data_IF_025594149103
#
_entry.id   IF_025594149103
#
_cell.length_a   1.000
_cell.length_b   1.000
_cell.length_c   1.000
_cell.angle_alpha   90.00
_cell.angle_beta   90.00
_cell.angle_gamma   90.00
#
_symmetry.space_group_name_H-M   'P 1'
#
loop_
_entity.id
_entity.type
_entity.pdbx_description
1 polymer ?
#
# COMPACT_ATOMS: atom_id res chain seq x y z
N UNK A 1 38.17 -42.93 4.43
CA UNK A 1 36.89 -42.35 5.24
C UNK A 1 37.04 -41.04 5.24
N UNK A 2 36.96 -40.29 4.75
CA UNK A 2 36.61 -38.47 4.51
C UNK A 2 36.37 -37.99 3.65
N UNK A 3 34.92 -38.13 3.38
CA UNK A 3 34.45 -36.83 2.57
C UNK A 3 33.02 -36.94 2.24
N UNK A 4 32.36 -36.66 3.20
CA UNK A 4 30.71 -37.06 3.26
C UNK A 4 29.73 -35.23 3.86
N UNK A 5 31.18 -34.27 4.35
CA UNK A 5 30.36 -33.36 5.07
C UNK A 5 31.02 -31.88 3.99
N UNK A 6 30.71 -31.64 3.60
CA UNK A 6 30.90 -30.35 2.47
C UNK A 6 29.30 -30.04 1.97
N UNK A 7 28.33 -30.43 2.12
CA UNK A 7 27.26 -29.95 1.76
C UNK A 7 26.07 -29.73 2.94
N UNK A 8 26.71 -28.71 3.95
CA UNK A 8 24.99 -28.94 5.03
C UNK A 8 24.62 -27.46 3.99
N UNK A 9 24.11 -27.37 3.21
CA UNK A 9 22.96 -26.49 2.09
C UNK A 9 22.25 -25.42 3.60
N UNK A 10 22.38 -24.71 3.70
CA UNK A 10 22.25 -23.57 4.45
C UNK A 10 20.99 -23.05 3.50
N UNK A 11 19.89 -23.52 3.85
CA UNK A 11 18.45 -22.81 3.14
C UNK A 11 18.75 -21.28 3.83
N UNK A 12 19.14 -20.33 2.64
CA UNK A 12 18.80 -19.23 3.07
C UNK A 12 17.88 -18.63 3.92
N UNK A 13 18.42 -17.80 5.17
CA UNK A 13 16.87 -17.31 5.51
C UNK A 13 16.12 -15.76 5.19
N UNK A 14 16.52 -15.66 3.59
CA UNK A 14 15.99 -14.90 2.81
C UNK A 14 14.16 -14.93 2.30
N UNK A 15 13.84 -16.57 2.09
CA UNK A 15 12.69 -16.74 1.23
C UNK A 15 11.35 -16.05 2.06
N UNK A 16 11.51 -16.89 3.58
CA UNK A 16 10.57 -16.25 4.62
C UNK A 16 10.63 -15.23 4.57
N UNK A 17 11.74 -14.16 4.72
CA UNK A 17 11.38 -12.44 4.95
C UNK A 17 10.44 -11.68 4.18
N UNK A 18 11.16 -12.20 2.69
CA UNK A 18 10.13 -11.68 1.69
C UNK A 18 8.57 -11.71 1.27
N UNK A 19 8.58 -13.11 1.94
CA UNK A 19 6.89 -13.92 1.86
C UNK A 19 6.04 -13.15 2.61
N UNK A 20 6.77 -12.93 4.17
CA UNK A 20 6.21 -11.81 5.27
C UNK A 20 6.08 -10.27 4.43
N UNK A 21 7.50 -9.80 4.12
CA UNK A 21 7.26 -8.39 3.20
C UNK A 21 6.08 -8.20 2.26
N UNK A 22 5.75 -9.04 1.55
CA UNK A 22 4.68 -9.14 0.26
C UNK A 22 3.33 -9.31 0.94
N UNK A 23 2.96 -10.29 2.21
CA UNK A 23 1.97 -9.94 2.99
C UNK A 23 1.68 -8.72 3.45
N UNK A 24 3.13 -8.13 4.23
CA UNK A 24 2.41 -7.11 4.37
C UNK A 24 2.04 -6.05 3.52
N UNK A 25 2.41 -5.64 2.40
CA UNK A 25 2.22 -5.08 1.02
C UNK A 25 1.00 -5.63 0.62
N UNK A 26 0.63 -6.85 0.57
CA UNK A 26 -0.89 -7.21 0.48
C UNK A 26 -1.87 -6.74 1.27
N UNK A 27 -1.97 -6.49 2.61
CA UNK A 27 -2.33 -6.43 3.88
C UNK A 27 -2.67 -4.63 3.67
N UNK A 28 -1.49 -4.02 3.25
CA UNK A 28 -1.81 -2.25 3.68
C UNK A 28 -2.31 -1.95 2.53
N UNK A 29 -2.07 -2.45 0.88
CA UNK A 29 -2.83 -2.32 -0.28
C UNK A 29 -4.73 -2.47 -0.19
N UNK A 30 -4.79 -3.69 0.16
CA UNK A 30 -6.10 -3.79 1.24
C UNK A 30 -6.68 -3.22 1.91
N UNK A 31 -5.64 -2.49 2.88
CA UNK A 31 -6.47 -1.25 3.86
C UNK A 31 -6.82 -0.03 2.83
N UNK A 32 -5.52 0.38 2.49
CA UNK A 32 -6.13 1.71 1.56
C UNK A 32 -7.10 1.28 0.50
N UNK A 33 -7.28 0.18 -0.02
CA UNK A 33 -8.85 -0.17 -1.04
C UNK A 33 -9.76 0.61 -0.35
N UNK A 34 -9.49 -0.13 0.84
CA UNK A 34 -11.06 -0.01 1.59
C UNK A 34 -11.62 1.66 2.27
N UNK A 35 -10.37 1.92 2.50
CA UNK A 35 -10.67 3.95 2.74
C UNK A 35 -11.49 4.53 0.91
N UNK A 36 -10.82 4.04 0.12
CA UNK A 36 -10.90 4.48 -1.00
C UNK A 36 -12.58 4.08 -1.79
N UNK A 37 -13.14 3.03 -1.11
CA UNK A 37 -14.24 2.70 -1.19
C UNK A 37 -15.39 3.39 -0.20
N UNK A 38 -14.75 3.76 1.00
CA UNK A 38 -15.73 4.59 1.97
C UNK A 38 -15.77 6.18 1.06
N UNK A 39 -14.22 6.79 0.32
CA UNK A 39 -14.33 7.93 -0.24
C UNK A 39 -14.80 7.78 -1.17
N UNK A 40 -15.32 6.91 -2.42
CA UNK A 40 -16.36 6.44 -3.53
C UNK A 40 -17.78 7.07 -2.60
N UNK A 41 -18.31 6.53 -1.60
CA UNK A 41 -19.52 6.42 -1.60
C UNK A 41 -19.90 7.75 -1.35
N UNK A 42 -18.66 9.24 -0.56
CA UNK A 42 -19.07 9.82 -0.60
C UNK A 42 -18.93 10.80 -1.71
N UNK A 43 -18.12 10.27 -2.61
CA UNK A 43 -17.54 11.09 -3.73
C UNK A 43 -18.93 10.96 -4.87
N UNK A 44 -19.56 9.88 -5.20
CA UNK A 44 -20.70 9.48 -6.21
C UNK A 44 -22.05 11.10 -5.48
N UNK A 45 -21.90 10.82 -4.14
CA UNK A 45 -23.13 12.16 -3.98
C UNK A 45 -22.61 13.76 -5.00
N UNK A 46 -21.40 13.98 -4.87
CA UNK A 46 -20.88 15.17 -5.79
C UNK A 46 -20.78 15.21 -6.48
N UNK A 47 -19.98 14.21 -7.37
CA UNK A 47 -19.71 14.18 -8.53
C UNK A 47 -19.14 12.41 -9.27
N UNK A 48 -20.11 11.60 -10.22
CA UNK A 48 -20.50 10.47 -10.38
C UNK A 48 -19.03 10.23 -10.93
N UNK A 49 -17.73 10.77 -11.50
CA UNK A 49 -16.75 10.58 -12.14
C UNK A 49 -15.59 10.37 -11.39
N UNK A 50 -16.09 11.09 -10.11
CA UNK A 50 -14.87 10.87 -8.53
C UNK A 50 -15.10 9.34 -7.69
N UNK A 51 -16.91 9.29 -8.09
CA UNK A 51 -17.00 8.29 -7.17
C UNK A 51 -16.43 7.17 -8.08
N UNK A 52 -16.35 7.19 -9.18
CA UNK A 52 -15.78 5.82 -10.16
C UNK A 52 -14.52 5.57 -10.25
N UNK A 53 -13.48 6.86 -10.15
CA UNK A 53 -12.27 6.96 -9.66
C UNK A 53 -12.00 6.33 -8.16
N UNK A 54 -11.99 6.45 -7.55
CA UNK A 54 -12.27 5.87 -6.40
C UNK A 54 -12.59 4.39 -6.13
N UNK A 55 -13.69 4.01 -6.39
CA UNK A 55 -14.05 2.45 -7.01
C UNK A 55 -13.18 1.64 -7.56
N UNK A 56 -12.45 2.08 -8.80
CA UNK A 56 -11.41 1.73 -9.67
C UNK A 56 -10.32 2.16 -8.44
N UNK A 57 -9.90 2.46 -7.87
CA UNK A 57 -8.87 2.18 -6.96
C UNK A 57 -8.52 1.32 -6.34
N UNK A 58 -10.15 1.26 -4.78
CA UNK A 58 -10.67 -0.02 -4.15
C UNK A 58 -10.31 -1.04 -5.10
N UNK A 59 -11.10 -1.60 -6.31
CA UNK A 59 -10.81 -2.58 -6.71
C UNK A 59 -9.42 -3.01 -7.00
N UNK A 60 -8.84 -1.70 -7.96
CA UNK A 60 -7.36 -2.53 -8.08
C UNK A 60 -6.97 -2.70 -7.02
N UNK A 61 -6.71 -1.87 -5.73
CA UNK A 61 -5.74 -2.23 -4.79
C UNK A 61 -6.18 -3.55 -4.10
N UNK A 62 -7.67 -3.81 -3.72
CA UNK A 62 -8.04 -4.95 -2.97
C UNK A 62 -7.56 -6.41 -4.27
N UNK A 63 -7.95 -6.14 -4.75
CA UNK A 63 -7.73 -7.22 -6.29
C UNK A 63 -6.24 -7.98 -6.07
N UNK A 64 -5.57 -6.97 -6.34
CA UNK A 64 -3.96 -6.54 -6.48
C UNK A 64 -3.24 -7.32 -4.95
N UNK A 65 -4.08 -7.00 -3.73
CA UNK A 65 -3.39 -7.48 -2.63
C UNK A 65 -4.10 -8.96 -2.42
N UNK A 66 -5.20 -9.19 -2.67
CA UNK A 66 -6.07 -10.53 -2.57
C UNK A 66 -4.41 -11.50 -3.43
N UNK A 67 -4.59 -10.70 -4.94
CA UNK A 67 -3.75 -11.60 -5.62
C UNK A 67 -2.40 -11.95 -5.20
N UNK A 68 -1.75 -11.02 -4.32
CA UNK A 68 -0.37 -11.21 -3.92
C UNK A 68 -0.55 -12.66 -2.57
N UNK A 69 -1.62 -12.48 -2.01
CA UNK A 69 -1.80 -13.65 -0.95
C UNK A 69 -2.09 -15.06 -1.55
N UNK A 70 -3.01 -15.19 -2.85
CA UNK A 70 -2.96 -16.40 -3.54
C UNK A 70 -1.87 -16.96 -3.83
N UNK A 71 -0.97 -16.22 -4.35
CA UNK A 71 0.30 -16.94 -5.32
C UNK A 71 1.08 -15.94 -5.31
N UNK A 72 2.69 -16.53 -5.34
CA UNK A 72 3.83 -15.99 -5.08
C UNK A 72 4.09 -14.66 -6.47
N UNK A 73 3.56 -13.56 -6.42
CA UNK A 73 4.07 -12.19 -7.15
C UNK A 73 5.40 -12.38 -7.90
N UNK A 74 5.41 -12.34 -9.26
CA UNK A 74 6.58 -12.00 -9.70
C UNK A 74 7.10 -10.09 -9.66
N UNK A 75 8.28 -10.18 -9.99
CA UNK A 75 8.85 -9.15 -9.89
C UNK A 75 7.70 -7.70 -10.84
N UNK A 76 7.30 -8.30 -11.61
CA UNK A 76 6.71 -7.14 -12.38
C UNK A 76 5.34 -6.85 -12.12
N UNK A 77 4.83 -7.72 -11.14
CA UNK A 77 3.53 -7.54 -10.52
C UNK A 77 3.51 -6.79 -9.36
N UNK A 78 4.86 -7.34 -8.30
CA UNK A 78 5.13 -5.89 -7.26
C UNK A 78 5.33 -4.71 -8.06
N UNK A 79 6.23 -4.47 -8.80
CA UNK A 79 6.27 -2.99 -9.38
C UNK A 79 5.70 -2.33 -10.06
N UNK A 80 5.02 -2.80 -10.49
CA UNK A 80 3.41 -2.52 -11.34
C UNK A 80 2.30 -1.60 -10.37
N UNK A 81 2.13 -2.56 -9.54
CA UNK A 81 1.48 -1.85 -8.51
C UNK A 81 2.17 -0.74 -7.40
N UNK A 82 3.34 -1.17 -7.20
CA UNK A 82 3.66 0.10 -6.62
C UNK A 82 3.96 1.11 -7.60
N UNK A 83 4.36 1.44 -8.75
CA UNK A 83 3.61 2.90 -9.56
C UNK A 83 2.72 2.91 -9.61
N UNK A 84 1.76 2.18 -9.39
CA UNK A 84 0.31 2.50 -9.67
C UNK A 84 -0.38 3.18 -8.43
N UNK A 85 0.51 2.79 -6.92
CA UNK A 85 -0.32 3.55 -5.80
C UNK A 85 0.80 4.29 -5.51
N UNK A 86 1.70 4.87 -6.28
CA UNK A 86 2.95 6.16 -6.34
C UNK A 86 2.28 6.96 -7.19
N UNK A 87 1.11 6.46 -8.05
CA UNK A 87 0.65 7.35 -9.04
C UNK A 87 -1.03 8.00 -8.27
N UNK A 88 -1.04 7.39 -7.61
CA UNK A 88 -2.35 8.05 -7.07
C UNK A 88 -2.08 8.57 -5.88
N UNK A 89 -1.11 8.90 -4.90
CA UNK A 89 -0.47 9.83 -4.04
C UNK A 89 -0.23 11.14 -4.78
N UNK A 90 0.27 10.39 -6.35
CA UNK A 90 0.70 11.93 -7.15
C UNK A 90 -0.74 12.89 -7.66
N UNK A 91 -1.53 11.69 -8.02
CA UNK A 91 -2.97 12.60 -8.02
C UNK A 91 -3.50 13.49 -6.86
N UNK A 92 -3.45 12.29 -5.65
CA UNK A 92 -3.57 13.38 -4.33
C UNK A 92 -3.13 15.05 -4.08
N UNK A 93 -1.56 14.28 -4.19
CA UNK A 93 -1.03 15.50 -4.00
C UNK A 93 -1.16 16.78 -4.99
N UNK A 94 -1.43 16.60 -5.99
CA UNK A 94 -2.17 17.47 -7.24
C UNK A 94 -3.14 18.02 -6.92
N UNK A 95 -4.39 17.09 -6.30
CA UNK A 95 -5.50 17.90 -5.98
C UNK A 95 -5.11 18.96 -4.58
N UNK A 96 -4.22 18.35 -3.65
CA UNK A 96 -4.11 19.43 -2.94
C UNK A 96 -3.41 20.72 -2.80
N UNK A 97 -2.62 20.76 -4.20
CA UNK A 97 -1.58 21.80 -4.33
C UNK A 97 -1.82 23.05 -5.52
N UNK A 98 -2.27 21.70 -7.03
CA UNK A 98 -2.88 22.73 -7.72
C UNK A 98 -4.65 22.72 -7.85
N UNK A 99 -5.14 21.70 -7.47
CA UNK A 99 -6.58 21.48 -7.78
C UNK A 99 -6.90 20.62 -8.78
N UNK A 100 -8.05 19.72 -8.83
CA UNK A 100 -8.18 18.91 -10.33
C UNK A 100 -8.46 19.47 -11.00
N UNK A 101 -8.13 18.87 -12.71
CA UNK A 101 -8.25 19.38 -13.91
C UNK A 101 -9.54 19.41 -14.73
N UNK A 102 -10.49 18.29 -13.53
CA UNK A 102 -12.00 18.02 -14.18
C UNK A 102 -12.73 17.92 -13.24
N UNK A 103 -14.31 18.49 -13.11
CA UNK A 103 -15.27 18.32 -12.46
C UNK A 103 -15.89 19.52 -11.89
N UNK A 104 -16.83 19.19 -11.08
CA UNK A 104 -17.38 20.74 -10.32
C UNK A 104 -16.46 21.79 -9.94
N UNK A 105 -15.18 21.01 -9.59
CA UNK A 105 -14.35 21.53 -8.16
C UNK A 105 -13.14 22.01 -9.17
N UNK A 106 -13.04 21.81 -10.50
CA UNK A 106 -12.10 21.79 -11.43
C UNK A 106 -11.44 23.35 -11.05
N UNK A 107 -9.77 23.15 -10.40
CA UNK A 107 -8.59 24.72 -10.71
C UNK A 107 -8.84 24.80 -9.17
N UNK A 108 -9.78 24.03 -7.93
CA UNK A 108 -9.77 24.58 -6.77
C UNK A 108 -9.19 23.20 -6.08
N UNK A 109 -8.15 23.58 -5.18
CA UNK A 109 -7.37 23.28 -4.08
C UNK A 109 -8.49 22.43 -3.31
N UNK A 110 -8.29 21.29 -3.17
CA UNK A 110 -9.14 19.79 -2.04
C UNK A 110 -8.70 20.56 -0.26
N UNK A 111 -9.38 20.24 0.12
CA UNK A 111 -8.60 19.99 1.65
C UNK A 111 -8.38 18.87 2.05
N UNK A 112 -7.18 19.14 2.84
CA UNK A 112 -6.55 17.81 3.46
C UNK A 112 -7.58 16.80 4.38
N UNK A 113 -7.39 16.14 4.10
CA UNK A 113 -8.22 15.45 5.16
C UNK A 113 -7.48 13.76 6.26
N UNK A 114 -7.93 13.36 6.89
CA UNK A 114 -7.08 12.16 7.64
C UNK A 114 -7.28 11.44 7.25
N UNK A 115 -7.96 10.95 6.49
CA UNK A 115 -8.49 9.47 6.05
C UNK A 115 -7.42 9.16 4.84
N UNK A 116 -7.46 10.47 3.69
CA UNK A 116 -6.59 10.72 2.26
C UNK A 116 -5.12 10.83 2.46
N UNK A 117 -4.94 11.29 4.03
CA UNK A 117 -3.48 11.08 4.25
C UNK A 117 -2.99 10.14 4.83
N UNK A 118 -3.91 8.85 5.59
CA UNK A 118 -3.74 7.51 5.74
C UNK A 118 -3.37 7.04 4.97
N UNK A 119 -4.27 7.12 3.75
CA UNK A 119 -4.51 6.28 2.23
C UNK A 119 -3.07 6.61 1.61
N UNK A 120 -2.62 7.67 1.75
CA UNK A 120 -1.32 7.96 0.68
C UNK A 120 -0.23 8.06 1.68
N UNK A 121 -0.04 7.11 2.96
CA UNK A 121 0.67 7.02 3.75
C UNK A 121 1.19 5.53 3.74
N UNK A 122 -0.12 4.98 3.58
CA UNK A 122 -0.22 3.49 3.07
C UNK A 122 0.59 2.97 2.14
N UNK A 123 0.27 3.93 0.77
CA UNK A 123 0.98 3.91 -0.48
C UNK A 123 2.52 4.23 -0.71
N UNK A 124 2.70 5.05 0.21
CA UNK A 124 3.98 4.89 0.49
C UNK A 124 4.83 4.19 0.92
N UNK A 125 4.35 3.68 1.79
CA UNK A 125 4.57 2.51 3.08
C UNK A 125 4.95 1.06 2.19
N UNK A 126 3.98 1.00 1.56
CA UNK A 126 3.73 -0.63 0.65
C UNK A 126 4.31 -0.27 -0.86
N UNK A 127 5.12 0.91 -1.31
CA UNK A 127 5.27 1.24 -2.57
C UNK A 127 7.46 0.93 -1.80
N UNK A 128 7.86 1.69 -0.26
CA UNK A 128 9.11 1.43 0.20
C UNK A 128 9.03 0.13 0.07
N UNK A 129 8.29 -0.88 0.59
CA UNK A 129 8.73 -2.60 1.02
C UNK A 129 8.88 -2.72 -0.61
N UNK A 130 8.17 -2.79 -1.46
CA UNK A 130 8.37 -3.19 -2.81
C UNK A 130 9.82 -3.08 -3.27
N UNK A 131 9.89 -1.41 -3.18
CA UNK A 131 11.50 -1.15 -3.76
C UNK A 131 12.65 -1.92 -3.49
N UNK A 132 12.22 -1.97 -2.14
CA UNK A 132 13.19 -2.50 -1.07
C UNK A 132 13.25 -4.68 -1.45
N UNK A 133 12.39 -4.69 -1.78
CA UNK A 133 12.06 -6.21 -1.95
C UNK A 133 12.45 -6.56 -3.51
N UNK A 134 12.54 -5.51 -4.09
CA UNK A 134 13.33 -5.71 -5.80
C UNK A 134 14.83 -4.89 -6.02
N UNK A 135 14.91 -4.15 -4.95
CA UNK A 135 16.38 -3.36 -4.98
C UNK A 135 17.98 -4.31 -3.88
N UNK A 136 18.47 -5.16 -4.67
CA UNK A 136 19.51 -5.95 -3.87
C UNK A 136 20.27 -4.97 -2.81
N UNK A 137 20.83 -4.04 -3.24
CA UNK A 137 21.49 -2.83 -2.54
C UNK A 137 20.93 -2.42 -1.37
N UNK A 138 19.59 -2.24 -1.24
CA UNK A 138 18.17 -1.69 -0.14
C UNK A 138 18.57 -2.86 0.66
N UNK A 139 18.65 -4.30 0.14
CA UNK A 139 18.54 -5.01 0.78
C UNK A 139 20.15 -5.50 2.09
N UNK A 140 20.90 -5.00 1.49
CA UNK A 140 22.42 -4.59 1.83
C UNK A 140 22.79 -4.00 3.18
N UNK A 141 21.78 -2.86 3.24
CA UNK A 141 22.07 -1.99 4.34
C UNK A 141 21.66 -2.18 5.56
N UNK A 142 22.56 -2.99 6.58
CA UNK A 142 22.51 -3.31 8.10
C UNK A 142 21.09 -2.12 8.73
N UNK A 143 19.91 -2.65 9.12
CA UNK A 143 18.88 -1.67 9.33
C UNK A 143 17.49 -1.84 8.81
N UNK A 144 18.08 -2.38 7.30
CA UNK A 144 16.63 -3.15 6.49
C UNK A 144 15.93 -4.44 7.13
N UNK A 145 16.64 -5.77 7.41
CA UNK A 145 16.42 -6.81 7.91
C UNK A 145 15.59 -6.46 9.31
N UNK A 146 16.20 -5.38 10.06
CA UNK A 146 15.81 -5.12 11.03
C UNK A 146 14.19 -4.03 11.22
N UNK A 147 14.20 -3.57 10.01
CA UNK A 147 13.00 -2.82 9.73
C UNK A 147 11.79 -4.04 9.40
N UNK A 148 12.39 -4.99 8.73
CA UNK A 148 11.42 -6.19 8.37
C UNK A 148 11.64 -7.45 9.74
N UNK A 149 12.23 -7.37 10.66
CA UNK A 149 12.49 -8.05 11.81
C UNK A 149 12.00 -7.99 12.83
N UNK A 150 11.84 -6.22 13.34
CA UNK A 150 11.15 -5.80 14.77
C UNK A 150 9.96 -5.51 14.60
N UNK A 151 9.24 -4.97 13.32
CA UNK A 151 7.89 -3.95 13.34
C UNK A 151 6.65 -5.34 13.24
N UNK A 152 7.06 -6.49 13.06
CA UNK A 152 6.37 -7.37 11.63
C UNK A 152 4.49 -7.91 12.29
N UNK A 153 3.90 -7.26 13.18
CA UNK A 153 2.79 -7.59 13.37
C UNK A 153 2.05 -6.15 14.16
N UNK A 154 2.42 -5.35 14.95
CA UNK A 154 2.32 -4.28 15.27
C UNK A 154 2.20 -2.83 14.79
N UNK A 155 2.87 -2.31 13.66
CA UNK A 155 2.82 -1.36 12.56
C UNK A 155 1.66 -1.80 11.76
N UNK A 156 1.91 -2.71 10.98
CA UNK A 156 0.70 -3.40 10.33
C UNK A 156 -0.68 -2.91 10.97
N UNK A 157 -0.71 -3.64 12.31
CA UNK A 157 -2.35 -3.74 12.73
C UNK A 157 -2.29 -2.70 13.23
N UNK A 158 -1.46 -1.75 13.76
CA UNK A 158 -1.72 -0.28 14.51
C UNK A 158 -2.08 1.10 13.13
N UNK A 159 -1.27 0.44 11.90
CA UNK A 159 -1.94 1.54 10.84
C UNK A 159 -3.44 0.78 10.44
N UNK A 160 -2.88 -0.13 10.21
CA UNK A 160 -4.54 -1.00 10.05
C UNK A 160 -5.91 -0.83 10.84
N UNK A 161 -5.37 -0.38 12.22
CA UNK A 161 -6.15 -0.31 13.66
C UNK A 161 -6.97 1.20 13.61
N UNK A 162 -5.79 2.29 13.43
CA UNK A 162 -5.95 3.83 12.76
C UNK A 162 -6.91 3.94 12.08
N UNK A 163 -6.49 3.03 10.70
CA UNK A 163 -7.58 3.31 9.67
C UNK A 163 -9.13 2.67 9.77
N UNK A 164 -8.91 1.74 10.50
CA UNK A 164 -10.33 0.82 10.94
C UNK A 164 -10.96 2.34 12.32
N UNK A 165 -10.28 2.84 13.09
CA UNK A 165 -10.73 4.05 13.77
C UNK A 165 -11.15 5.22 13.09
N UNK A 166 -10.89 5.46 12.44
CA UNK A 166 -10.77 6.95 11.65
C UNK A 166 -12.06 6.24 10.51
N UNK A 167 -12.19 5.48 10.28
CA UNK A 167 -13.44 4.98 9.02
C UNK A 167 -14.55 4.88 10.05
N UNK A 168 -14.44 4.31 11.61
CA UNK A 168 -15.41 4.29 12.46
C UNK A 168 -16.00 5.81 12.92
N UNK A 169 -14.79 6.58 13.08
CA UNK A 169 -15.10 7.88 13.74
C UNK A 169 -15.46 9.27 12.62
N UNK A 170 -15.09 9.10 11.36
CA UNK A 170 -15.12 9.38 10.05
C UNK A 170 -16.92 9.68 10.13
N UNK A 171 -17.55 8.62 10.55
CA UNK A 171 -19.30 8.58 9.55
C UNK A 171 -19.99 10.08 10.36
N UNK A 172 -19.56 10.35 10.87
CA UNK A 172 -20.39 11.79 11.89
C UNK A 172 -19.92 13.18 11.36
N UNK A 173 -19.10 13.72 10.31
CA UNK A 173 -19.12 14.86 10.21
C UNK A 173 -19.67 15.29 9.14
N UNK A 174 -20.76 15.57 8.87
CA UNK A 174 -21.72 16.17 7.80
C UNK A 174 -21.52 17.91 7.62
#
# INVERSE_FOLDING_TARGET
MTSHEARSATSSPRTPEIADAVRIVAGVSIAAGLIHAIASIDHFTHWWAYGVFFLLLTYGQVLWGVALLRRPAGDRTLRNGALANIAIVVVWLYSRTIGLPLGPEAGHRQPVGVMDVAASLDQLVLAAYVAAILTPRLRAVRGFSALLGRHRVRIGMALSSATFFAALLGGHQH
#
